data_IF_898163111621
#
_entry.id   IF_898163111621
#
_cell.length_a   1.000
_cell.length_b   1.000
_cell.length_c   1.000
_cell.angle_alpha   90.00
_cell.angle_beta   90.00
_cell.angle_gamma   90.00
#
_symmetry.space_group_name_H-M   'P 1'
#
loop_
_entity.id
_entity.type
_entity.pdbx_description
1 polymer ?
#
# COMPACT_ATOMS: atom_id res chain seq x y z
N UNK A 1 7.79 0.08 11.08
CA UNK A 1 6.95 0.16 12.68
C UNK A 1 5.68 0.83 12.73
N UNK A 2 4.81 0.75 13.05
CA UNK A 2 3.93 1.48 13.25
C UNK A 2 3.31 2.05 14.94
N UNK A 3 4.18 1.68 15.21
CA UNK A 3 4.15 2.68 16.85
C UNK A 3 4.96 3.66 16.73
N UNK A 4 4.43 4.48 17.27
CA UNK A 4 5.65 5.49 18.09
C UNK A 4 5.57 6.03 19.20
N UNK A 5 6.54 5.64 20.11
CA UNK A 5 6.48 6.33 21.28
C UNK A 5 7.10 7.39 21.69
N UNK A 6 6.96 8.43 22.49
CA UNK A 6 7.50 9.43 23.07
C UNK A 6 8.28 8.77 23.85
N UNK A 7 10.26 9.71 23.63
CA UNK A 7 11.38 9.64 24.41
C UNK A 7 10.70 9.46 26.09
N UNK A 8 9.96 10.34 26.29
CA UNK A 8 9.48 11.26 27.31
C UNK A 8 8.66 10.08 28.42
N UNK A 9 8.41 8.97 28.09
CA UNK A 9 7.39 7.88 28.97
C UNK A 9 5.99 8.44 28.10
N UNK A 10 5.62 8.79 27.11
CA UNK A 10 4.57 9.52 27.16
C UNK A 10 3.71 8.18 25.99
N UNK A 11 2.67 8.37 26.11
CA UNK A 11 1.70 7.52 25.21
C UNK A 11 2.12 7.04 23.88
N UNK A 12 2.23 5.79 23.31
CA UNK A 12 2.41 5.10 22.45
C UNK A 12 1.65 5.63 21.51
N UNK A 13 1.92 6.45 20.43
CA UNK A 13 0.83 6.80 19.49
C UNK A 13 0.91 5.46 18.56
N UNK A 14 -0.09 4.90 17.75
CA UNK A 14 -0.38 4.22 17.04
C UNK A 14 -0.21 5.63 15.32
N UNK A 15 0.49 5.29 14.37
CA UNK A 15 0.92 5.89 13.19
C UNK A 15 0.88 4.93 11.79
N UNK A 16 -0.04 5.47 10.68
CA UNK A 16 -0.74 5.28 9.63
C UNK A 16 0.31 5.59 8.78
N UNK A 17 1.19 6.68 9.18
CA UNK A 17 2.04 7.05 8.15
C UNK A 17 3.43 6.74 7.92
N UNK A 18 3.58 5.54 8.36
CA UNK A 18 4.52 4.55 8.34
C UNK A 18 3.99 3.81 7.40
N UNK A 19 3.24 3.58 7.17
CA UNK A 19 2.21 2.49 6.19
C UNK A 19 1.93 3.26 4.73
N UNK A 20 1.72 4.69 5.15
CA UNK A 20 1.27 5.80 3.81
C UNK A 20 2.65 5.91 3.33
N UNK A 21 3.57 6.12 4.05
CA UNK A 21 5.13 6.16 3.58
C UNK A 21 5.60 5.31 2.50
N UNK A 22 5.37 4.05 3.18
CA UNK A 22 5.57 2.67 2.15
C UNK A 22 5.08 2.38 0.53
N UNK A 23 3.93 3.28 0.53
CA UNK A 23 3.24 3.06 -0.59
C UNK A 23 3.19 4.60 -1.40
N UNK A 24 3.98 5.20 -1.01
CA UNK A 24 3.65 6.28 -1.32
C UNK A 24 2.40 7.13 -1.38
N UNK A 25 1.60 7.24 -0.74
CA UNK A 25 0.44 7.31 -0.38
C UNK A 25 0.55 8.91 0.32
N UNK A 26 1.60 9.65 0.38
CA UNK A 26 1.83 10.79 1.35
C UNK A 26 1.82 12.03 -0.10
N UNK A 27 2.46 11.52 -0.95
CA UNK A 27 2.52 12.39 -2.17
C UNK A 27 1.51 11.98 -3.34
N UNK A 28 0.76 12.85 -4.02
CA UNK A 28 0.11 12.41 -5.29
C UNK A 28 1.25 12.23 -6.39
N UNK A 29 2.31 13.01 -5.98
CA UNK A 29 3.58 12.92 -7.12
C UNK A 29 4.79 12.09 -6.50
N UNK A 30 3.94 11.01 -5.84
CA UNK A 30 5.06 9.79 -5.61
C UNK A 30 5.10 8.98 -6.84
N UNK A 31 6.26 8.54 -7.14
CA UNK A 31 6.14 7.25 -8.31
C UNK A 31 5.26 5.99 -8.25
N UNK A 32 5.06 5.55 -7.09
CA UNK A 32 4.32 4.33 -6.67
C UNK A 32 3.12 4.92 -6.77
N UNK A 33 2.47 6.30 -6.13
CA UNK A 33 1.35 6.82 -6.52
C UNK A 33 0.68 7.13 -7.75
N UNK A 34 1.68 7.08 -8.48
CA UNK A 34 1.48 7.26 -10.15
C UNK A 34 1.71 6.29 -10.75
N UNK A 35 1.97 5.29 -10.29
CA UNK A 35 2.51 3.74 -11.25
C UNK A 35 1.36 3.13 -12.30
N UNK A 36 0.04 3.42 -12.28
CA UNK A 36 -0.90 3.58 -13.02
C UNK A 36 -0.22 4.01 -14.58
N UNK A 37 0.19 5.15 -14.32
CA UNK A 37 0.79 5.79 -15.66
C UNK A 37 2.05 4.95 -16.35
N UNK A 38 2.72 4.57 -15.16
CA UNK A 38 3.63 3.22 -16.12
C UNK A 38 3.25 1.96 -16.54
N UNK A 39 1.99 1.53 -15.90
CA UNK A 39 1.24 0.53 -16.52
C UNK A 39 0.16 0.62 -18.17
N UNK A 40 0.05 2.26 -18.27
CA UNK A 40 -0.57 2.47 -19.05
C UNK A 40 0.35 2.60 -20.39
N UNK A 41 1.34 2.87 -20.28
CA UNK A 41 2.54 2.85 -21.11
C UNK A 41 3.26 1.54 -21.40
N UNK A 42 2.98 0.61 -20.54
CA UNK A 42 3.46 -0.67 -20.71
C UNK A 42 2.23 -1.72 -21.63
N UNK A 43 1.04 -1.47 -21.47
CA UNK A 43 0.37 -2.04 -22.52
C UNK A 43 0.30 -1.72 -23.86
N UNK A 44 1.24 -0.85 -24.23
CA UNK A 44 1.29 -0.77 -25.46
C UNK A 44 3.21 -0.93 -25.80
N UNK A 45 3.92 -1.61 -25.06
CA UNK A 45 4.78 -2.42 -25.41
C UNK A 45 4.72 -3.87 -26.09
N UNK A 46 5.75 -4.17 -26.10
CA UNK A 46 6.28 -5.25 -27.02
C UNK A 46 6.41 -6.15 -25.47
N UNK A 47 5.60 -7.11 -25.34
CA UNK A 47 5.65 -7.76 -23.97
C UNK A 47 5.70 -9.03 -24.24
N UNK A 48 6.16 -10.06 -24.17
CA UNK A 48 5.99 -11.56 -23.96
C UNK A 48 4.73 -11.85 -24.15
N UNK A 49 3.83 -12.00 -25.18
CA UNK A 49 2.60 -12.93 -24.75
C UNK A 49 2.31 -14.15 -23.73
N UNK A 50 3.33 -14.73 -23.05
CA UNK A 50 2.70 -15.92 -22.09
C UNK A 50 3.49 -14.63 -20.40
N UNK A 51 3.46 -14.05 -20.17
CA UNK A 51 3.66 -12.90 -19.50
C UNK A 51 2.69 -11.81 -18.99
N UNK A 52 1.72 -12.03 -20.28
CA UNK A 52 0.34 -10.11 -20.50
C UNK A 52 -0.52 -10.86 -19.01
N UNK A 53 -0.98 -12.55 -18.94
CA UNK A 53 -1.97 -12.27 -17.87
C UNK A 53 -1.63 -11.90 -16.27
N UNK A 54 -0.56 -12.65 -16.06
CA UNK A 54 0.23 -12.17 -14.86
C UNK A 54 0.63 -10.66 -15.08
N UNK A 55 0.93 -9.83 -15.58
CA UNK A 55 1.25 -8.45 -15.75
C UNK A 55 -0.12 -8.06 -15.16
N UNK A 56 -1.47 -8.49 -15.86
CA UNK A 56 -2.55 -8.25 -15.57
C UNK A 56 -3.10 -8.21 -14.32
N UNK A 57 -2.83 -9.44 -13.75
CA UNK A 57 -3.53 -9.79 -12.69
C UNK A 57 -2.40 -8.91 -11.52
N UNK A 58 -1.42 -9.19 -11.62
CA UNK A 58 -0.28 -8.13 -10.65
C UNK A 58 -0.83 -7.13 -11.02
N UNK A 59 -1.27 -6.06 -11.74
CA UNK A 59 -1.85 -4.53 -11.79
C UNK A 59 -2.72 -4.30 -10.75
N UNK A 60 -3.87 -4.99 -11.32
CA UNK A 60 -5.12 -5.52 -10.27
C UNK A 60 -4.46 -5.55 -9.31
N UNK A 61 -3.70 -6.74 -8.45
CA UNK A 61 -3.86 -7.03 -7.08
C UNK A 61 -3.24 -5.29 -6.66
N UNK A 62 -2.24 -4.89 -7.50
CA UNK A 62 -1.20 -3.66 -7.07
C UNK A 62 -3.14 -2.52 -6.60
N UNK A 63 -3.27 -2.92 -7.63
CA UNK A 63 -4.58 -1.05 -7.64
C UNK A 63 -5.69 -1.46 -6.41
N UNK A 64 -5.91 -2.71 -6.27
CA UNK A 64 -6.69 -3.29 -4.86
C UNK A 64 -5.93 -3.25 -3.96
N UNK A 65 -4.73 -3.78 -3.49
CA UNK A 65 -3.91 -3.30 -2.04
C UNK A 65 -3.22 -2.23 -1.88
N UNK A 66 -3.51 -0.82 -2.98
CA UNK A 66 -2.74 0.56 -2.59
C UNK A 66 -4.31 1.03 -2.36
N UNK A 67 -5.92 0.46 -2.75
CA UNK A 67 -6.88 1.39 -2.43
C UNK A 67 -7.10 0.66 -1.11
N UNK A 68 -6.98 -0.26 -0.28
CA UNK A 68 -7.39 -0.52 0.66
C UNK A 68 -6.59 -0.39 1.70
N UNK A 69 -4.56 -0.78 1.75
CA UNK A 69 -4.00 -0.41 2.92
C UNK A 69 -4.49 1.53 2.72
N UNK A 70 -4.80 2.38 1.81
CA UNK A 70 -5.41 3.72 2.05
C UNK A 70 -6.06 4.38 2.97
N UNK A 71 -7.28 3.26 2.83
CA UNK A 71 -8.67 3.30 2.83
C UNK A 71 -8.55 2.66 4.52
N UNK A 72 -7.72 1.40 4.38
CA UNK A 72 -7.63 1.17 6.31
C UNK A 72 -6.47 2.17 7.10
N UNK A 73 -5.44 2.64 6.51
CA UNK A 73 -4.97 3.84 6.98
C UNK A 73 -5.74 5.25 7.34
N UNK A 74 -6.58 5.49 6.80
CA UNK A 74 -7.26 6.49 6.43
C UNK A 74 -8.12 6.41 8.06
N UNK A 75 -9.00 4.90 8.03
CA UNK A 75 -10.29 4.74 9.15
C UNK A 75 -9.52 4.74 10.43
N UNK A 76 -7.97 4.14 10.62
CA UNK A 76 -7.60 3.89 11.61
C UNK A 76 -6.94 5.51 12.49
N UNK A 77 -6.63 6.62 11.97
CA UNK A 77 -6.54 7.75 12.11
C UNK A 77 -7.87 8.52 12.78
N UNK A 78 -8.96 7.73 12.90
CA UNK A 78 -10.34 7.93 13.27
C UNK A 78 -10.63 7.37 14.79
N UNK A 79 -10.53 6.18 13.94
CA UNK A 79 -10.65 4.59 14.81
C UNK A 79 -11.69 4.84 16.14
N UNK A 80 -10.47 5.88 16.97
CA UNK A 80 -10.70 5.92 18.77
C UNK A 80 -11.85 7.29 18.55
N UNK A 81 -12.13 7.86 17.80
CA UNK A 81 -13.56 8.54 17.84
C UNK A 81 -15.14 8.23 17.20
N UNK A 82 -14.96 6.80 15.99
CA UNK A 82 -15.87 6.61 15.84
C UNK A 82 -17.15 5.81 16.68
N UNK A 83 -18.46 6.14 16.76
CA UNK A 83 -19.62 5.19 17.52
C UNK A 83 -18.88 3.46 17.45
N UNK A 84 -18.11 2.76 18.60
CA UNK A 84 -18.14 1.28 18.53
C UNK A 84 -16.38 0.95 18.13
N UNK A 85 -15.73 2.01 18.02
CA UNK A 85 -14.35 2.47 18.14
C UNK A 85 -13.59 2.12 19.24
N UNK A 86 -12.20 2.27 19.07
CA UNK A 86 -11.15 2.44 20.39
C UNK A 86 -10.03 1.24 19.82
N UNK A 87 -9.30 1.38 20.74
CA UNK A 87 -7.43 1.34 20.19
C UNK A 87 -7.61 -0.08 19.54
N UNK A 88 -8.19 -1.42 19.62
CA UNK A 88 -8.28 -2.44 19.24
C UNK A 88 -8.81 -1.74 17.86
N UNK A 89 -9.91 -1.29 17.64
CA UNK A 89 -10.03 -1.13 16.45
C UNK A 89 -9.34 -0.57 15.24
N UNK A 90 -8.65 0.38 16.17
CA UNK A 90 -7.59 0.72 15.51
C UNK A 90 -6.42 0.55 14.92
N UNK A 91 -6.06 -0.45 16.18
CA UNK A 91 -4.72 -1.77 15.68
C UNK A 91 -4.99 -2.73 14.42
N UNK A 92 -6.60 -2.84 15.03
CA UNK A 92 -7.29 -3.62 13.05
C UNK A 92 -7.12 -3.67 12.28
N UNK A 93 -7.34 -2.13 11.88
CA UNK A 93 -7.37 -1.53 10.93
C UNK A 93 -5.78 -1.25 10.46
N UNK A 94 -4.85 -1.00 11.59
CA UNK A 94 -3.59 -0.71 11.03
C UNK A 94 -2.57 -2.21 10.62
N UNK A 95 -2.94 -2.79 11.10
CA UNK A 95 -2.59 -4.31 10.80
C UNK A 95 -3.56 -4.78 9.34
N UNK A 96 -4.25 -5.01 9.27
CA UNK A 96 -4.93 -5.18 7.63
C UNK A 96 -4.43 -4.19 6.81
N UNK A 97 -3.92 -2.54 7.46
CA UNK A 97 -3.05 -2.17 6.17
C UNK A 97 -1.86 -2.04 5.99
N UNK A 98 -1.16 -2.85 7.12
CA UNK A 98 -0.15 -3.66 7.02
C UNK A 98 0.14 -4.84 6.38
N UNK A 99 -0.72 -5.08 6.09
CA UNK A 99 -0.46 -6.81 5.19
C UNK A 99 -0.76 -6.56 3.93
N UNK A 100 -2.08 -5.54 3.64
CA UNK A 100 -2.05 -4.79 2.20
C UNK A 100 -0.43 -4.40 1.73
N UNK A 101 0.04 -4.26 2.18
CA UNK A 101 1.17 -3.28 2.35
C UNK A 101 2.70 -4.43 1.14
N UNK A 102 1.94 -5.46 2.40
CA UNK A 102 3.10 -6.85 1.75
C UNK A 102 2.10 -7.18 0.04
N UNK A 103 1.12 -7.42 0.45
CA UNK A 103 0.88 -7.85 -1.22
C UNK A 103 1.08 -6.56 -2.43
N UNK A 104 0.58 -5.46 -1.77
CA UNK A 104 1.39 -4.24 -3.35
C UNK A 104 2.90 -4.94 -3.75
N UNK A 105 3.50 -4.94 -2.08
CA UNK A 105 5.40 -5.14 -2.85
C UNK A 105 4.97 -6.52 -3.18
N UNK A 106 4.29 -7.59 -3.57
CA UNK A 106 4.47 -8.81 -3.82
C UNK A 106 3.83 -8.66 -5.75
N UNK A 107 2.91 -8.03 -5.68
CA UNK A 107 2.56 -7.71 -6.88
C UNK A 107 3.11 -6.53 -7.74
N UNK A 108 4.17 -5.34 -7.29
CA UNK A 108 4.98 -5.13 -7.79
C UNK A 108 6.31 -5.71 -8.19
N UNK A 109 6.61 -6.72 -7.32
CA UNK A 109 7.77 -7.83 -7.84
C UNK A 109 7.51 -8.38 -8.72
N UNK A 110 6.19 -9.04 -9.13
CA UNK A 110 5.44 -9.79 -10.37
C UNK A 110 5.25 -8.82 -11.37
N UNK A 111 5.14 -7.58 -11.68
CA UNK A 111 4.85 -6.19 -12.24
C UNK A 111 6.48 -6.28 -12.70
N UNK A 112 7.58 -5.66 -12.18
CA UNK A 112 8.92 -5.88 -12.35
C UNK A 112 9.69 -7.14 -13.53
N UNK A 113 9.13 -8.29 -13.09
CA UNK A 113 9.68 -9.18 -13.46
C UNK A 113 8.93 -9.67 -14.83
N UNK A 114 7.67 -9.53 -15.12
CA UNK A 114 6.90 -9.57 -16.44
C UNK A 114 7.83 -8.09 -17.23
N UNK A 115 8.27 -7.04 -16.93
CA UNK A 115 8.82 -5.97 -17.59
C UNK A 115 10.31 -6.00 -17.81
N UNK A 116 11.06 -7.04 -16.83
CA UNK A 116 12.62 -7.29 -17.39
C UNK A 116 13.01 -6.73 -16.34
N UNK A 117 12.64 -5.59 -15.11
CA UNK A 117 13.11 -4.82 -14.77
C UNK A 117 13.82 -5.11 -13.51
N UNK A 118 15.43 -4.93 -13.36
CA UNK A 118 16.16 -6.14 -12.27
C UNK A 118 15.96 -4.77 -10.73
N UNK A 119 16.12 -5.71 -9.92
CA UNK A 119 16.38 -5.29 -8.65
C UNK A 119 17.69 -5.02 -8.14
#
# INVERSE_FOLDING_TARGET
ETTVCRDNGGECKRDADAVRKALGLRSTTDPLYQIEKVFTKVKNMDLDADKLESFFEASENWNSAMSMSNSMAFISQFGEYNPGGGKDEVLKYLNESEKQVVLAEQALKTIMECLEISI
#
